data_IF_243561832831
#
_entry.id   IF_243561832831
#
_cell.length_a   1.000
_cell.length_b   1.000
_cell.length_c   1.000
_cell.angle_alpha   90.00
_cell.angle_beta   90.00
_cell.angle_gamma   90.00
#
_symmetry.space_group_name_H-M   'P 1'
#
loop_
_entity.id
_entity.type
_entity.pdbx_description
1 polymer ?
#
# COMPACT_ATOMS: atom_id res chain seq x y z
N UNK A 1 -0.64 -9.56 -26.59
CA UNK A 1 0.13 -9.21 -25.25
C UNK A 1 0.37 -9.51 -24.10
N UNK A 2 1.92 -10.24 -23.56
CA UNK A 2 1.81 -10.81 -22.34
C UNK A 2 1.07 -10.33 -21.01
N UNK A 3 0.28 -10.67 -20.39
CA UNK A 3 -0.19 -10.32 -19.53
C UNK A 3 0.80 -9.77 -18.16
N UNK A 4 1.91 -10.63 -18.46
CA UNK A 4 3.23 -10.12 -17.41
C UNK A 4 3.12 -8.39 -17.51
N UNK A 5 3.54 -7.85 -18.96
CA UNK A 5 4.04 -6.62 -19.54
C UNK A 5 2.69 -5.60 -19.04
N UNK A 6 1.52 -5.54 -18.58
CA UNK A 6 0.35 -4.92 -18.24
C UNK A 6 0.85 -4.51 -17.12
N UNK A 7 0.98 -5.75 -16.16
CA UNK A 7 0.76 -5.39 -14.91
C UNK A 7 2.09 -4.77 -13.97
N UNK A 8 3.17 -4.81 -14.80
CA UNK A 8 4.46 -4.14 -14.62
C UNK A 8 4.11 -2.49 -15.14
N UNK A 9 3.65 -2.34 -16.25
CA UNK A 9 3.27 -0.68 -16.57
C UNK A 9 2.15 -0.32 -15.53
N UNK A 10 1.34 -0.91 -14.93
CA UNK A 10 0.17 -0.59 -13.97
C UNK A 10 1.11 -0.46 -12.39
N UNK A 11 1.85 -1.64 -12.04
CA UNK A 11 3.19 -1.07 -10.60
C UNK A 11 3.38 0.41 -10.90
N UNK A 12 4.69 0.46 -12.20
CA UNK A 12 5.19 1.68 -12.11
C UNK A 12 4.31 3.21 -12.39
N UNK A 13 3.11 3.11 -12.80
CA UNK A 13 2.01 3.74 -12.67
C UNK A 13 1.24 4.38 -11.31
N UNK A 14 1.15 3.30 -10.75
CA UNK A 14 0.98 3.29 -9.03
C UNK A 14 1.98 3.80 -8.17
N UNK A 15 3.19 3.26 -8.74
CA UNK A 15 3.97 3.61 -7.75
C UNK A 15 4.68 5.32 -8.23
N UNK A 16 4.42 5.95 -9.45
CA UNK A 16 4.32 7.84 -9.82
C UNK A 16 3.39 8.23 -9.23
N UNK A 17 2.16 7.43 -9.17
CA UNK A 17 1.25 8.34 -7.98
C UNK A 17 1.42 8.31 -7.02
N UNK A 18 2.20 7.28 -6.22
CA UNK A 18 2.62 7.33 -4.77
C UNK A 18 3.35 8.45 -4.33
N UNK A 19 4.91 8.78 -5.64
CA UNK A 19 5.53 9.71 -5.91
C UNK A 19 5.06 11.06 -5.92
N UNK A 20 3.91 11.49 -6.41
CA UNK A 20 3.70 12.48 -6.74
C UNK A 20 2.92 13.25 -5.33
N UNK A 21 2.34 11.97 -4.85
CA UNK A 21 1.60 12.36 -3.41
C UNK A 21 2.33 12.50 -2.43
N UNK A 22 3.57 11.99 -2.55
CA UNK A 22 4.63 11.80 -1.80
C UNK A 22 5.16 13.12 -1.70
N UNK A 23 5.68 14.08 -2.52
CA UNK A 23 5.52 14.96 -3.36
C UNK A 23 4.58 16.01 -2.90
N UNK A 24 3.52 16.09 -3.07
CA UNK A 24 2.50 16.75 -2.67
C UNK A 24 2.14 17.32 -0.82
N UNK A 25 2.44 16.34 -0.05
CA UNK A 25 2.43 15.98 1.34
C UNK A 25 3.80 16.84 1.73
N UNK A 26 4.89 16.73 1.14
CA UNK A 26 6.20 17.17 0.98
C UNK A 26 6.11 18.74 1.46
N UNK A 27 5.52 18.80 0.29
CA UNK A 27 5.24 20.53 0.09
C UNK A 27 4.13 21.18 0.91
N UNK A 28 3.07 20.67 1.33
CA UNK A 28 2.31 20.45 2.52
C UNK A 28 3.11 20.93 4.18
N UNK A 29 4.12 19.69 4.43
CA UNK A 29 4.92 20.07 5.49
C UNK A 29 6.00 21.11 5.03
N UNK A 30 6.19 21.14 4.07
CA UNK A 30 7.40 22.73 4.04
C UNK A 30 6.98 23.38 3.94
N UNK A 31 5.85 24.20 3.21
CA UNK A 31 4.47 24.95 3.89
C UNK A 31 4.19 25.16 5.10
N UNK A 32 3.78 23.90 5.85
CA UNK A 32 3.24 24.04 7.19
C UNK A 32 4.29 24.36 7.98
N UNK A 33 5.82 24.18 8.15
CA UNK A 33 6.54 24.48 9.14
C UNK A 33 7.19 25.67 8.40
N UNK A 34 7.05 26.16 7.54
CA UNK A 34 7.15 28.07 7.28
C UNK A 34 5.87 28.96 7.70
N UNK A 35 5.06 28.45 8.00
CA UNK A 35 3.81 28.97 8.18
C UNK A 35 3.93 29.31 9.88
N UNK A 36 3.46 30.13 10.01
CA UNK A 36 3.02 30.88 11.90
C UNK A 36 2.13 29.76 12.39
N UNK A 37 1.46 29.27 11.67
CA UNK A 37 0.72 27.88 11.85
C UNK A 37 1.11 26.70 11.64
N UNK A 38 1.36 26.17 12.68
CA UNK A 38 2.73 24.89 13.22
C UNK A 38 1.39 23.71 13.19
N UNK A 39 1.90 22.69 12.30
CA UNK A 39 0.93 21.80 12.19
C UNK A 39 1.01 20.86 13.67
N UNK A 40 0.01 20.11 13.93
CA UNK A 40 0.20 19.03 15.38
C UNK A 40 1.32 17.90 15.23
N UNK A 41 1.58 17.49 16.26
CA UNK A 41 3.03 16.87 16.20
C UNK A 41 2.47 15.66 15.53
N UNK A 42 0.93 14.81 15.96
CA UNK A 42 1.08 14.16 15.57
C UNK A 42 0.43 13.70 13.70
N UNK A 43 0.14 15.04 13.37
CA UNK A 43 0.13 15.23 11.83
C UNK A 43 1.74 15.44 11.18
N UNK A 44 2.68 15.64 11.83
CA UNK A 44 3.96 15.79 11.56
C UNK A 44 4.40 14.93 11.31
N UNK A 45 4.15 13.84 12.16
CA UNK A 45 4.70 12.53 12.63
C UNK A 45 4.15 11.60 11.22
N UNK A 46 2.70 11.31 11.19
CA UNK A 46 2.30 11.39 9.96
C UNK A 46 2.77 11.06 8.58
N UNK A 47 3.27 12.56 8.33
CA UNK A 47 3.53 12.91 6.84
C UNK A 47 4.90 12.34 7.00
N UNK A 48 5.77 12.94 8.29
CA UNK A 48 7.43 12.31 8.26
C UNK A 48 7.69 10.52 7.45
N UNK A 49 6.35 9.85 8.78
CA UNK A 49 6.70 8.32 9.13
C UNK A 49 6.64 8.43 7.10
N UNK A 50 4.89 8.80 6.99
CA UNK A 50 4.76 8.41 5.29
C UNK A 50 5.60 8.63 3.91
N UNK A 51 6.85 9.62 4.19
CA UNK A 51 7.89 10.18 3.25
C UNK A 51 8.84 9.20 3.60
N UNK A 52 9.53 8.24 4.99
CA UNK A 52 10.52 8.12 4.94
C UNK A 52 9.85 6.29 4.19
N UNK A 53 8.78 6.13 4.79
CA UNK A 53 8.14 4.63 3.79
C UNK A 53 8.05 4.46 2.85
N UNK A 54 7.90 5.55 1.96
CA UNK A 54 7.87 5.88 0.67
C UNK A 54 9.25 5.21 0.05
N UNK A 55 10.29 5.77 0.77
CA UNK A 55 11.42 5.24 0.20
C UNK A 55 12.49 3.97 0.53
N UNK A 56 11.57 3.45 2.12
CA UNK A 56 11.63 2.06 2.10
C UNK A 56 11.10 1.31 1.48
N UNK A 57 9.96 1.53 0.83
CA UNK A 57 9.32 0.87 0.19
C UNK A 57 10.02 0.73 -1.23
N UNK A 58 10.29 1.39 -1.77
CA UNK A 58 11.19 2.00 -3.23
C UNK A 58 12.48 1.27 -3.12
N UNK A 59 13.12 1.46 -1.92
CA UNK A 59 14.30 0.40 -1.67
C UNK A 59 14.24 -0.75 -1.37
N UNK A 60 13.20 -1.63 -0.60
CA UNK A 60 12.83 -2.79 -1.18
C UNK A 60 12.32 -3.62 -1.95
N UNK A 61 11.63 -2.84 -2.70
CA UNK A 61 11.11 -3.06 -4.04
C UNK A 61 12.65 -3.20 -5.41
N UNK A 62 13.64 -2.73 -4.99
CA UNK A 62 14.72 -2.31 -5.94
C UNK A 62 15.35 -3.75 -5.34
N UNK A 63 15.57 -3.89 -4.11
CA UNK A 63 16.38 -5.11 -3.99
C UNK A 63 15.62 -6.92 -4.01
N UNK A 64 14.22 -6.66 -3.99
CA UNK A 64 13.64 -7.65 -4.53
C UNK A 64 13.66 -7.26 -6.16
N UNK A 65 13.52 -6.03 -6.80
CA UNK A 65 13.64 -6.43 -8.50
C UNK A 65 15.25 -6.85 -8.91
N UNK A 66 16.39 -6.75 -7.76
CA UNK A 66 17.96 -7.37 -8.12
C UNK A 66 17.78 -8.47 -7.89
N UNK A 67 17.36 -9.38 -6.79
CA UNK A 67 17.47 -10.27 -6.53
C UNK A 67 16.36 -11.39 -6.18
N UNK A 68 15.48 -11.13 -6.17
CA UNK A 68 14.25 -11.37 -6.08
C UNK A 68 13.59 -12.20 -4.89
N UNK A 69 14.61 -11.72 -3.99
CA UNK A 69 14.08 -12.19 -2.20
C UNK A 69 13.35 -12.24 -1.67
N UNK A 70 12.22 -13.56 -1.01
CA UNK A 70 10.86 -13.67 -1.20
C UNK A 70 10.73 -12.13 0.54
N UNK A 71 11.73 -12.51 1.33
CA UNK A 71 12.08 -11.11 2.08
C UNK A 71 11.95 -9.48 1.79
N UNK A 72 12.61 -9.27 1.19
CA UNK A 72 12.48 -8.08 0.29
C UNK A 72 10.99 -7.91 -0.37
N UNK A 73 9.97 -8.92 -1.15
CA UNK A 73 8.53 -8.67 -1.16
C UNK A 73 8.35 -8.36 -0.19
N UNK A 74 8.04 -9.23 1.00
CA UNK A 74 7.42 -9.02 2.94
C UNK A 74 7.50 -7.76 3.24
N UNK A 75 8.95 -7.32 3.15
CA UNK A 75 9.05 -6.06 3.61
C UNK A 75 8.16 -4.88 2.89
N UNK A 76 8.29 -5.32 0.95
CA UNK A 76 7.15 -3.98 0.47
C UNK A 76 6.09 -4.10 0.93
N UNK A 77 5.72 -4.95 1.09
CA UNK A 77 3.76 -5.31 1.39
C UNK A 77 3.98 -4.38 2.62
N UNK A 78 4.60 -4.80 3.71
CA UNK A 78 4.51 -4.03 4.93
C UNK A 78 4.78 -2.65 4.96
N UNK A 79 5.54 -2.25 4.10
CA UNK A 79 5.89 -0.67 3.66
C UNK A 79 4.70 -0.16 3.50
N UNK A 80 3.81 -0.77 2.63
CA UNK A 80 3.32 -0.47 1.96
C UNK A 80 1.46 -0.49 2.42
N UNK A 81 1.46 -1.08 3.17
CA UNK A 81 0.17 -1.17 4.46
C UNK A 81 0.46 -0.15 5.25
N UNK A 82 1.97 0.14 6.18
CA UNK A 82 2.12 0.99 6.77
C UNK A 82 2.24 2.28 6.57
N UNK A 83 2.42 2.75 5.50
CA UNK A 83 2.15 3.95 4.34
C UNK A 83 0.90 3.91 4.43
N UNK A 84 -0.20 3.41 3.90
CA UNK A 84 -1.81 3.39 3.97
C UNK A 84 -2.48 3.54 5.09
N UNK A 85 -1.52 3.20 6.56
CA UNK A 85 -2.01 3.62 7.67
C UNK A 85 -1.59 4.87 8.17
N UNK A 86 -0.71 5.27 7.67
CA UNK A 86 -0.38 6.82 8.03
C UNK A 86 -1.01 7.66 7.48
N UNK A 87 -1.73 7.34 5.88
CA UNK A 87 -2.66 8.48 5.57
C UNK A 87 -4.21 8.59 6.19
N UNK A 88 -4.60 7.08 6.12
CA UNK A 88 -6.01 6.79 6.99
C UNK A 88 -5.94 7.61 8.26
N UNK A 89 -4.37 7.60 9.11
CA UNK A 89 -4.47 8.59 10.39
C UNK A 89 -4.75 9.64 10.10
N UNK A 90 -3.96 10.40 9.24
CA UNK A 90 -4.20 11.54 8.92
C UNK A 90 -5.25 12.46 8.63
N UNK A 91 -5.95 11.62 7.65
CA UNK A 91 -7.54 11.71 7.92
C UNK A 91 -8.16 11.77 8.72
N UNK A 92 -8.07 10.87 9.32
CA UNK A 92 -8.73 11.22 10.44
C UNK A 92 -8.39 12.34 11.44
N UNK A 93 -7.22 12.69 11.83
CA UNK A 93 -7.14 13.58 12.26
C UNK A 93 -7.52 15.26 11.63
N UNK A 94 -7.84 15.10 10.49
CA UNK A 94 -7.57 16.55 9.83
C UNK A 94 -9.09 16.62 9.43
N UNK A 95 -10.05 15.09 9.51
CA UNK A 95 -11.55 15.42 9.96
C UNK A 95 -12.00 15.33 11.43
N UNK A 96 -11.36 14.96 12.20
CA UNK A 96 -12.16 15.00 13.79
C UNK A 96 -11.47 16.07 14.26
N UNK A 97 -10.96 16.71 13.98
CA UNK A 97 -10.24 18.18 14.13
C UNK A 97 -11.32 19.06 13.93
N UNK A 98 -11.88 19.75 15.52
CA UNK A 98 -13.05 20.53 15.24
C UNK A 98 -13.31 21.66 14.20
N UNK A 99 -13.87 21.31 13.37
CA UNK A 99 -14.66 22.56 12.37
C UNK A 99 -14.65 23.61 12.93
N UNK A 100 -13.55 24.62 12.78
CA UNK A 100 -13.32 25.90 13.53
C UNK A 100 -14.53 26.92 12.06
N UNK A 101 -15.45 26.83 12.72
CA UNK A 101 -16.19 28.27 11.68
C UNK A 101 -15.12 29.14 11.26
N UNK A 102 -14.68 29.03 10.22
CA UNK A 102 -13.40 30.13 9.85
C UNK A 102 -14.11 30.70 8.73
N UNK A 103 -14.44 32.58 9.45
CA UNK A 103 -15.16 33.42 8.77
C UNK A 103 -14.40 33.81 7.41
N UNK A 104 -13.30 33.80 6.95
CA UNK A 104 -12.04 33.87 6.10
C UNK A 104 -11.80 32.55 5.38
N UNK A 105 -11.72 32.74 4.42
CA UNK A 105 -11.40 31.73 3.24
C UNK A 105 -9.71 31.72 3.73
N UNK A 106 -8.92 30.03 4.07
CA UNK A 106 -7.77 30.04 4.01
C UNK A 106 -7.08 30.21 2.79
N UNK A 107 -5.80 31.09 2.66
CA UNK A 107 -5.03 30.88 1.34
C UNK A 107 -3.85 29.54 1.93
N UNK A 108 -3.76 28.52 0.67
CA UNK A 108 -2.72 27.58 1.16
C UNK A 108 -1.13 28.32 1.23
N UNK A 109 -1.15 29.47 0.80
CA UNK A 109 0.27 29.89 0.99
C UNK A 109 0.05 30.44 2.37
N UNK A 110 -0.62 30.73 3.03
CA UNK A 110 -0.42 31.07 4.45
C UNK A 110 -0.91 30.36 5.22
N UNK A 111 -1.76 29.50 5.26
CA UNK A 111 -2.26 28.53 6.15
C UNK A 111 -2.99 27.37 5.75
N UNK A 112 -1.98 26.28 5.32
CA UNK A 112 -1.78 25.12 4.25
C UNK A 112 -2.35 23.98 5.14
N UNK A 113 -2.70 24.06 6.08
CA UNK A 113 -3.37 23.23 6.82
C UNK A 113 -4.91 23.19 6.91
N UNK A 114 -5.41 24.85 7.34
CA UNK A 114 -6.41 25.05 7.65
C UNK A 114 -7.03 25.15 6.25
N UNK A 115 -6.43 25.34 5.13
CA UNK A 115 -6.54 25.09 3.80
C UNK A 115 -7.10 23.70 3.32
N UNK A 116 -6.23 22.78 3.65
CA UNK A 116 -6.57 21.62 3.77
C UNK A 116 -8.21 20.83 4.53
N UNK A 117 -8.21 21.47 5.34
CA UNK A 117 -9.87 21.01 6.56
C UNK A 117 -10.44 22.04 5.90
N UNK A 118 -10.52 22.50 5.46
CA UNK A 118 -11.87 23.46 4.03
C UNK A 118 -12.37 23.10 3.12
N UNK A 119 -11.49 21.87 2.61
CA UNK A 119 -11.51 21.43 1.25
C UNK A 119 -11.95 20.00 1.37
N UNK A 120 -13.12 19.50 2.39
CA UNK A 120 -13.57 17.60 2.69
C UNK A 120 -13.08 16.98 1.31
N UNK A 121 -13.85 17.58 0.19
CA UNK A 121 -13.66 16.77 -0.92
C UNK A 121 -12.27 16.69 -1.58
N UNK A 122 -11.91 17.24 -1.06
CA UNK A 122 -9.93 16.98 -1.75
C UNK A 122 -9.29 16.46 -0.81
N UNK A 123 -10.00 16.18 0.50
CA UNK A 123 -9.28 14.68 1.29
C UNK A 123 -9.94 13.43 1.01
N UNK A 124 -10.86 13.50 0.83
CA UNK A 124 -11.71 11.71 0.05
C UNK A 124 -11.14 11.61 -1.14
N UNK A 125 -10.92 12.72 -2.05
CA UNK A 125 -10.21 12.16 -3.00
C UNK A 125 -8.98 11.66 -3.29
N UNK A 126 -8.43 12.22 -2.23
CA UNK A 126 -7.00 12.01 -2.03
C UNK A 126 -6.98 10.39 -1.41
N UNK A 127 -7.62 10.31 -0.32
CA UNK A 127 -7.88 8.98 -0.36
C UNK A 127 -8.46 7.69 -0.79
N UNK A 128 -9.58 7.81 -1.64
CA UNK A 128 -9.72 7.04 -3.02
C UNK A 128 -9.03 6.84 -3.76
N UNK A 129 -7.79 7.61 -4.20
CA UNK A 129 -6.95 7.57 -5.10
C UNK A 129 -5.52 6.69 -4.23
N UNK A 130 -5.78 6.60 -3.36
CA UNK A 130 -4.61 6.35 -2.52
C UNK A 130 -4.46 4.64 -2.32
N UNK A 131 -6.33 4.64 -1.93
CA UNK A 131 -6.58 3.26 -1.73
C UNK A 131 -6.45 2.37 -2.97
N UNK A 132 -7.17 2.80 -4.28
CA UNK A 132 -6.85 2.22 -5.69
C UNK A 132 -5.40 1.99 -5.78
N UNK A 133 -4.41 2.93 -5.65
CA UNK A 133 -2.69 2.46 -6.14
C UNK A 133 -2.57 1.86 -4.85
N UNK A 134 -2.99 1.55 -3.30
CA UNK A 134 -2.33 0.32 -2.46
C UNK A 134 -3.36 -0.87 -3.01
N UNK A 135 -4.06 -0.88 -3.46
CA UNK A 135 -5.21 -2.44 -3.86
C UNK A 135 -4.33 -2.86 -4.92
N UNK A 136 -3.81 -2.34 -5.82
CA UNK A 136 -3.06 -2.33 -7.24
C UNK A 136 -1.78 -3.00 -6.97
N UNK A 137 -1.24 -2.19 -6.19
CA UNK A 137 0.33 -2.79 -5.66
C UNK A 137 0.28 -4.05 -4.81
N UNK A 138 -0.66 -4.20 -4.08
CA UNK A 138 -0.98 -5.47 -3.32
C UNK A 138 -1.46 -6.45 -4.48
N UNK A 139 -2.39 -6.45 -5.06
CA UNK A 139 -2.80 -7.37 -6.20
C UNK A 139 -1.47 -7.98 -7.27
N UNK A 140 -0.25 -6.58 -7.36
CA UNK A 140 0.91 -6.72 -7.96
C UNK A 140 1.69 -7.66 -7.45
N UNK A 141 2.18 -7.41 -6.40
CA UNK A 141 2.73 -8.15 -5.34
C UNK A 141 2.27 -9.76 -4.63
N UNK A 142 0.80 -9.98 -4.86
CA UNK A 142 0.02 -10.99 -5.10
C UNK A 142 0.28 -11.95 -6.30
N UNK A 143 0.41 -11.32 -7.31
CA UNK A 143 0.87 -11.80 -8.80
C UNK A 143 2.19 -12.79 -8.55
N UNK A 144 3.15 -11.66 -8.00
CA UNK A 144 4.87 -11.69 -7.96
C UNK A 144 5.05 -13.11 -6.97
N UNK A 145 4.20 -12.91 -5.74
CA UNK A 145 4.75 -14.20 -4.95
C UNK A 145 3.85 -15.63 -5.51
N UNK A 146 2.42 -15.51 -5.84
CA UNK A 146 1.73 -16.56 -6.34
C UNK A 146 2.20 -17.05 -7.64
N UNK A 147 2.63 -16.50 -8.71
CA UNK A 147 2.89 -16.95 -9.82
C UNK A 147 1.58 -16.99 -10.58
N UNK A 148 1.77 -17.11 -12.35
CA UNK A 148 0.81 -17.50 -12.66
C UNK A 148 0.84 -19.12 -12.29
N UNK A 149 -0.81 -18.80 -11.32
CA UNK A 149 -1.31 -20.11 -11.54
C UNK A 149 -1.32 -21.29 -12.81
N UNK A 150 0.13 -22.32 -12.87
CA UNK A 150 -0.35 -23.34 -13.38
C UNK A 150 -1.09 -23.93 -13.46
N UNK A 151 -2.29 -23.81 -14.67
CA UNK A 151 -3.73 -24.38 -14.33
C UNK A 151 -2.55 -25.83 -14.11
N UNK A 152 -3.52 -26.54 -12.89
CA UNK A 152 -3.57 -27.43 -12.51
C UNK A 152 -4.07 -28.32 -13.71
N UNK A 153 -2.94 -29.38 -14.04
CA UNK A 153 -2.91 -30.19 -15.43
C UNK A 153 -4.68 -30.66 -15.08
N UNK A 154 -5.42 -30.55 -16.09
CA UNK A 154 -6.44 -31.00 -16.38
C UNK A 154 -6.77 -32.26 -17.13
N UNK A 155 -6.10 -33.26 -16.21
CA UNK A 155 -6.40 -34.48 -16.60
C UNK A 155 -7.51 -34.80 -17.29
N UNK A 156 -7.87 -34.21 -18.70
CA UNK A 156 -8.39 -34.64 -20.01
C UNK A 156 -8.09 -36.52 -19.98
N UNK A 157 -8.53 -36.74 -19.49
CA UNK A 157 -9.18 -38.38 -19.57
C UNK A 157 -10.03 -39.32 -17.79
N UNK A 158 -10.51 -39.85 -17.67
CA UNK A 158 -11.13 -39.66 -16.34
C UNK A 158 -10.09 -41.05 -15.91
N UNK A 159 -10.18 -40.59 -14.90
CA UNK A 159 -9.54 -41.95 -13.86
C UNK A 159 -9.75 -41.55 -12.16
N UNK A 160 -11.04 -42.02 -11.67
CA UNK A 160 -11.21 -42.45 -10.40
C UNK A 160 -10.44 -41.98 -9.49
N UNK A 161 -9.43 -41.59 -8.70
CA UNK A 161 -8.56 -42.06 -7.46
C UNK A 161 -8.34 -40.19 -6.37
N UNK A 162 -9.66 -40.09 -5.64
CA UNK A 162 -9.25 -39.13 -4.78
C UNK A 162 -8.54 -40.08 -4.15
N UNK A 163 -6.92 -39.53 -3.96
CA UNK A 163 -5.99 -39.78 -2.67
C UNK A 163 -5.07 -38.24 -2.50
N UNK A 164 -4.78 -37.67 -1.47
CA UNK A 164 -3.84 -37.18 -0.92
C UNK A 164 -4.35 -35.45 -0.81
N UNK A 165 -5.54 -34.90 -0.16
CA UNK A 165 -5.66 -33.80 0.83
C UNK A 165 -4.47 -34.08 1.67
N UNK A 166 -3.36 -33.09 1.77
CA UNK A 166 -1.85 -33.17 2.58
C UNK A 166 -2.45 -33.52 4.32
N UNK A 167 -3.87 -33.31 4.76
CA UNK A 167 -3.95 -33.40 6.24
C UNK A 167 -3.93 -34.70 6.05
N UNK A 168 -3.32 -35.89 7.10
CA UNK A 168 -2.86 -37.24 7.29
C UNK A 168 -2.07 -38.26 7.26
N UNK A 169 -1.12 -38.63 7.52
CA UNK A 169 -0.54 -39.87 7.79
C UNK A 169 0.19 -39.58 8.94
N UNK A 170 -0.35 -39.96 10.33
CA UNK A 170 0.39 -40.63 10.85
C UNK A 170 0.67 -42.01 10.84
N UNK A 171 1.79 -42.47 10.61
CA UNK A 171 2.54 -43.92 10.39
C UNK A 171 2.03 -44.28 11.64
N UNK A 172 0.96 -45.26 11.40
CA UNK A 172 0.28 -47.16 12.08
C UNK A 172 1.12 -48.11 11.35
N UNK A 173 1.65 -49.00 12.04
CA UNK A 173 2.59 -49.47 11.80
C UNK A 173 1.19 -50.95 11.66
N UNK A 174 1.36 -51.76 10.48
CA UNK A 174 0.40 -53.12 10.98
C UNK A 174 1.81 -53.85 10.57
N UNK A 175 2.46 -54.86 11.10
CA UNK A 175 3.42 -56.17 11.10
C UNK A 175 1.89 -57.06 10.12
N UNK A 176 3.00 -57.89 9.84
CA UNK A 176 2.07 -59.16 8.94
C UNK A 176 2.18 -60.15 9.65
N UNK A 177 1.31 -60.68 10.19
CA UNK A 177 1.01 -61.86 10.90
C UNK A 177 0.70 -63.05 9.55
N UNK A 178 0.83 -63.86 9.07
CA UNK A 178 0.55 -64.65 8.06
C UNK A 178 2.16 -65.62 7.44
#
# INVERSE_FOLDING_TARGET
>A
MSSSRIWKKLFFACLAANFVLCFLLGAVLGFSLASEEKPSLSLLTCFAAFLVLYFALLGAFFVFAQWETRPALVLSIIFAIAQCACLLMTEIILLTSEVVDYEEEAAFAVTPITWIKQQPNLLLLFGALFLSTFICEMALFHRLTCGVQERVPVLDDGDHRRKSTPYHAEKIHISKLG
#
